data_IF_273952182423
#
_entry.id   IF_273952182423
#
_cell.length_a   1.000
_cell.length_b   1.000
_cell.length_c   1.000
_cell.angle_alpha   90.00
_cell.angle_beta   90.00
_cell.angle_gamma   90.00
#
_symmetry.space_group_name_H-M   'P 1'
#
loop_
_entity.id
_entity.type
_entity.pdbx_description
1 polymer ?
#
# COMPACT_ATOMS: atom_id res chain seq x y z
N UNK A 1 -3.60 -11.41 -15.93
CA UNK A 1 -2.31 -10.29 -16.35
C UNK A 1 -1.74 -9.96 -15.43
N UNK A 2 -0.38 -9.61 -16.25
CA UNK A 2 0.63 -9.12 -14.69
C UNK A 2 0.11 -8.05 -13.69
N UNK A 3 0.27 -7.73 -12.73
CA UNK A 3 -0.09 -6.27 -12.56
C UNK A 3 0.67 -5.53 -12.52
N UNK A 4 -0.04 -3.80 -13.05
CA UNK A 4 0.19 -2.88 -13.44
C UNK A 4 -0.37 -1.41 -12.88
N UNK A 5 0.36 -0.24 -12.84
CA UNK A 5 -0.41 1.20 -12.94
C UNK A 5 -0.39 1.60 -14.23
N UNK A 6 -1.63 2.10 -14.44
CA UNK A 6 -1.79 3.05 -15.22
C UNK A 6 -1.81 4.75 -14.75
N UNK A 7 -1.38 6.03 -15.26
CA UNK A 7 -1.90 6.96 -15.34
C UNK A 7 -2.25 7.68 -16.68
N UNK A 8 -3.21 8.50 -16.77
CA UNK A 8 -4.16 9.45 -16.91
C UNK A 8 -4.57 10.46 -17.17
N UNK A 9 -4.68 11.23 -18.14
CA UNK A 9 -5.54 12.73 -18.20
C UNK A 9 -6.72 12.21 -18.68
N UNK A 10 -7.70 12.71 -18.09
CA UNK A 10 -9.36 13.05 -18.40
C UNK A 10 -9.85 14.02 -18.08
N UNK A 11 -11.14 14.32 -18.79
CA UNK A 11 -11.89 15.63 -19.16
C UNK A 11 -11.23 16.85 -19.41
N UNK A 12 -10.66 16.81 -20.80
CA UNK A 12 -9.81 18.05 -21.27
C UNK A 12 -8.59 17.94 -20.34
N UNK A 13 -8.58 16.64 -20.01
CA UNK A 13 -6.97 17.02 -19.32
C UNK A 13 -6.83 17.62 -17.39
N UNK A 14 -8.52 18.38 -17.50
CA UNK A 14 -8.88 18.70 -15.88
C UNK A 14 -8.79 17.77 -14.80
N UNK A 15 -8.61 16.32 -15.35
CA UNK A 15 -8.44 15.15 -14.14
C UNK A 15 -7.51 14.36 -14.27
N UNK A 16 -7.04 14.04 -13.15
CA UNK A 16 -6.03 13.01 -13.24
C UNK A 16 -6.70 11.23 -13.04
N UNK A 17 -5.93 10.29 -13.77
CA UNK A 17 -6.58 9.09 -13.05
C UNK A 17 -5.75 8.10 -13.33
N UNK A 18 -5.18 7.79 -11.99
CA UNK A 18 -4.55 6.29 -11.51
C UNK A 18 -5.50 5.18 -11.57
N UNK A 19 -5.29 3.94 -12.14
CA UNK A 19 -5.88 2.74 -11.95
C UNK A 19 -4.57 1.60 -12.09
N UNK A 20 -4.58 1.14 -10.80
CA UNK A 20 -3.88 -0.47 -10.36
C UNK A 20 -4.31 -1.37 -10.83
N UNK A 21 -4.13 -2.63 -11.16
CA UNK A 21 -4.25 -3.97 -11.17
C UNK A 21 -3.02 -4.30 -9.94
N UNK A 22 -3.78 -5.13 -8.99
CA UNK A 22 -2.63 -5.65 -7.99
C UNK A 22 -2.72 -7.13 -7.45
N UNK A 23 -3.20 -7.86 -8.07
CA UNK A 23 -3.75 -9.31 -8.03
C UNK A 23 -2.95 -9.99 -7.73
N UNK A 24 -1.85 -10.29 -8.26
CA UNK A 24 -0.80 -11.16 -7.95
C UNK A 24 0.79 -10.51 -6.68
N UNK A 25 0.13 -8.75 -6.66
CA UNK A 25 1.17 -8.21 -5.28
C UNK A 25 0.05 -8.86 -4.04
N UNK A 26 -1.03 -8.51 -4.46
CA UNK A 26 -2.08 -8.98 -2.52
C UNK A 26 -1.34 -10.09 -2.14
N UNK A 27 -1.60 -10.89 -3.47
CA UNK A 27 -1.68 -12.49 -3.17
C UNK A 27 -0.25 -12.78 -2.61
N UNK A 28 0.74 -12.36 -3.22
CA UNK A 28 2.02 -12.22 -2.34
C UNK A 28 2.15 -11.63 -1.10
N UNK A 29 1.27 -10.72 -0.90
CA UNK A 29 1.50 -10.34 0.70
C UNK A 29 0.40 -11.41 1.40
N UNK A 30 -0.61 -12.43 0.91
CA UNK A 30 -1.08 -12.92 1.65
C UNK A 30 -0.57 -14.22 1.63
N UNK A 31 0.27 -14.59 0.96
CA UNK A 31 1.21 -15.89 1.28
C UNK A 31 2.47 -15.47 2.05
N UNK A 32 3.21 -14.41 1.84
CA UNK A 32 4.21 -14.10 2.99
C UNK A 32 3.92 -14.37 4.35
N UNK A 33 2.28 -13.57 4.92
CA UNK A 33 2.13 -13.27 6.20
C UNK A 33 0.93 -14.42 6.69
N UNK A 34 0.47 -15.44 5.56
CA UNK A 34 -0.53 -16.30 5.65
C UNK A 34 -1.97 -15.44 6.50
N UNK A 35 -1.97 -14.13 6.39
CA UNK A 35 -3.50 -13.05 5.86
C UNK A 35 -4.79 -13.85 5.70
N UNK A 36 -5.48 -13.55 6.87
CA UNK A 36 -6.81 -14.01 7.38
C UNK A 36 -7.43 -12.95 6.22
N UNK A 37 -8.60 -13.23 5.74
CA UNK A 37 -9.49 -12.46 4.34
C UNK A 37 -9.77 -11.08 4.82
N UNK A 38 -9.98 -10.81 5.97
CA UNK A 38 -10.59 -9.18 6.83
C UNK A 38 -9.06 -8.63 6.22
N UNK A 39 -7.70 -8.87 6.91
CA UNK A 39 -6.67 -8.78 7.31
C UNK A 39 -6.18 -8.41 5.64
N UNK A 40 -6.12 -9.36 4.87
CA UNK A 40 -5.20 -9.37 3.46
C UNK A 40 -6.51 -8.48 2.73
N UNK A 41 -7.87 -8.36 3.01
CA UNK A 41 -8.76 -6.79 2.15
C UNK A 41 -8.17 -5.68 2.67
N UNK A 42 -7.77 -5.52 4.06
CA UNK A 42 -6.88 -4.65 4.63
C UNK A 42 -6.34 -4.03 4.08
N UNK A 43 -5.02 -5.07 4.48
CA UNK A 43 -3.71 -4.74 3.14
C UNK A 43 -3.84 -4.46 2.24
N UNK A 44 -4.32 -5.36 0.98
CA UNK A 44 -4.36 -4.98 -0.23
C UNK A 44 -4.94 -3.86 -0.42
N UNK A 45 -5.56 -3.53 -0.47
CA UNK A 45 -6.51 -2.21 -0.36
C UNK A 45 -5.59 -0.99 -0.39
N UNK A 46 -4.72 -1.00 1.48
CA UNK A 46 -3.12 0.09 1.45
C UNK A 46 -2.45 -0.10 0.56
N UNK A 47 -1.90 -1.39 0.30
CA UNK A 47 -1.02 -1.73 -1.22
C UNK A 47 -1.43 -0.68 -2.39
N UNK A 48 -2.89 -1.00 -2.89
CA UNK A 48 -3.29 -0.87 -4.06
C UNK A 48 -2.89 0.68 -4.01
N UNK A 49 -3.54 1.41 -3.25
CA UNK A 49 -3.62 2.96 -3.10
C UNK A 49 -2.22 3.35 -2.84
N UNK A 50 -1.33 2.80 -1.72
CA UNK A 50 0.13 2.89 -1.46
C UNK A 50 0.73 3.07 -3.06
N UNK A 51 0.86 1.94 -4.04
CA UNK A 51 1.35 1.77 -5.16
C UNK A 51 0.70 2.97 -6.03
N UNK A 52 -0.12 3.58 -6.25
CA UNK A 52 -0.74 4.77 -6.95
C UNK A 52 -0.12 6.30 -6.23
N UNK A 53 0.31 6.39 -4.90
CA UNK A 53 0.90 7.39 -4.26
C UNK A 53 2.23 7.57 -4.43
N UNK A 54 2.92 6.45 -4.71
CA UNK A 54 4.22 6.31 -4.40
C UNK A 54 4.25 6.63 -6.09
N UNK A 55 3.83 6.07 -7.26
CA UNK A 55 3.66 7.08 -8.67
C UNK A 55 3.44 7.93 -8.67
N UNK A 56 3.33 9.04 -7.76
CA UNK A 56 2.84 10.53 -8.07
C UNK A 56 4.41 11.32 -7.71
N UNK A 57 5.43 10.08 -6.70
CA UNK A 57 6.45 10.43 -6.56
C UNK A 57 7.00 11.28 -7.73
N UNK A 58 8.43 12.30 -7.48
CA UNK A 58 8.66 12.69 -8.83
C UNK A 58 10.26 12.03 -9.03
N UNK A 59 11.00 11.64 -7.76
CA UNK A 59 12.41 11.31 -7.73
C UNK A 59 12.52 9.54 -7.57
N UNK A 60 13.26 9.08 -8.14
CA UNK A 60 13.30 7.24 -7.89
C UNK A 60 13.69 7.24 -6.42
N UNK A 61 14.47 8.56 -6.12
CA UNK A 61 15.28 8.46 -4.66
C UNK A 61 14.17 8.36 -3.02
N UNK A 62 12.55 9.04 -3.98
CA UNK A 62 11.74 9.39 -2.80
C UNK A 62 10.65 8.26 -2.89
N UNK A 63 10.25 8.15 -1.19
CA UNK A 63 9.63 7.12 -1.05
C UNK A 63 8.47 7.69 0.03
N UNK A 64 7.56 7.10 0.19
CA UNK A 64 6.20 7.12 0.84
C UNK A 64 6.29 5.81 1.89
N UNK A 65 5.79 6.74 3.32
CA UNK A 65 5.32 5.39 4.19
C UNK A 65 4.16 6.00 4.62
N UNK A 66 3.15 4.80 4.72
CA UNK A 66 1.83 4.41 5.39
C UNK A 66 1.61 4.31 6.34
N UNK A 67 1.15 4.77 7.25
CA UNK A 67 0.71 4.12 8.33
C UNK A 67 -0.86 4.17 8.90
N UNK A 68 -1.50 3.00 9.43
CA UNK A 68 -2.90 3.22 9.54
C UNK A 68 -2.99 2.38 11.14
N UNK A 69 -3.90 3.47 11.95
CA UNK A 69 -4.12 2.20 13.48
C UNK A 69 -5.24 3.45 14.02
N UNK A 70 -6.54 2.22 13.80
CA UNK A 70 -7.91 2.75 13.86
C UNK A 70 -8.32 1.75 15.26
N UNK A 71 -7.26 1.69 15.81
CA UNK A 71 -7.65 0.63 16.92
C UNK A 71 -8.25 -0.40 16.92
N UNK A 72 -8.89 -0.81 16.10
CA UNK A 72 -9.31 -2.14 15.61
C UNK A 72 -8.23 -3.68 16.02
N UNK A 73 -8.78 -4.78 15.68
CA UNK A 73 -8.05 -6.40 16.03
C UNK A 73 -6.89 -6.11 15.57
N UNK A 74 -7.03 -5.56 14.46
CA UNK A 74 -6.00 -5.86 12.89
C UNK A 74 -4.37 -5.16 13.60
N UNK A 75 -4.56 -4.32 14.48
CA UNK A 75 -3.75 -3.34 15.00
C UNK A 75 -3.29 -1.95 13.58
N UNK A 76 -1.59 -1.97 13.80
CA UNK A 76 -1.10 -0.95 12.27
C UNK A 76 -1.26 -1.49 11.00
N UNK A 77 -1.46 -0.97 10.35
CA UNK A 77 -0.77 -1.46 9.23
C UNK A 77 0.22 -0.36 8.19
N UNK A 78 1.07 -1.21 8.18
CA UNK A 78 2.29 0.18 7.81
C UNK A 78 2.25 -0.83 6.31
N UNK A 79 2.83 0.59 5.24
CA UNK A 79 2.91 -0.14 3.98
C UNK A 79 4.02 1.49 3.49
N UNK A 80 5.30 0.87 3.15
CA UNK A 80 6.07 1.47 2.13
C UNK A 80 5.84 1.70 0.60
N UNK A 81 5.84 2.86 0.33
CA UNK A 81 5.56 2.79 -1.47
C UNK A 81 6.89 3.31 -2.30
N UNK A 82 7.08 3.29 -3.35
CA UNK A 82 8.64 3.92 -4.33
C UNK A 82 7.68 4.48 -5.25
N UNK A 83 8.95 5.38 -5.73
CA UNK A 83 8.23 6.42 -6.98
C UNK A 83 7.76 5.52 -8.14
N UNK A 84 8.31 3.63 -8.36
CA UNK A 84 7.97 3.14 -9.66
C UNK A 84 6.76 2.47 -9.09
N UNK A 85 6.18 3.08 -8.30
CA UNK A 85 4.59 2.03 -7.68
C UNK A 85 5.51 0.45 -6.99
N UNK A 86 6.14 0.11 -7.00
CA UNK A 86 6.42 -0.48 -6.09
C UNK A 86 6.19 -0.72 -4.98
N UNK A 87 5.40 -1.86 -4.06
CA UNK A 87 5.02 -1.74 -2.76
C UNK A 87 5.59 -2.16 -1.36
N UNK A 88 5.93 -2.20 -0.35
CA UNK A 88 5.83 -3.19 1.10
C UNK A 88 4.88 -3.22 1.78
N UNK A 89 4.75 -3.78 2.77
CA UNK A 89 3.84 -3.80 3.69
C UNK A 89 3.65 -4.72 4.54
N UNK A 90 3.00 -4.74 6.23
CA UNK A 90 2.24 -5.69 6.68
C UNK A 90 0.85 -4.98 7.71
N UNK A 91 0.79 -6.00 8.23
CA UNK A 91 -0.30 -5.77 9.26
C UNK A 91 0.28 -6.59 10.55
N UNK A 92 -0.36 -5.87 11.83
CA UNK A 92 0.51 -6.17 13.29
C UNK A 92 -0.47 -7.58 13.51
N UNK A 93 -1.34 -7.78 12.81
CA UNK A 93 -2.05 -9.10 13.66
C UNK A 93 -2.59 -10.06 11.82
N UNK A 94 -1.59 -10.69 11.54
CA UNK A 94 -2.39 -11.11 10.00
C UNK A 94 -3.64 -12.35 10.50
N UNK A 95 -3.49 -12.40 11.70
CA UNK A 95 -4.62 -13.87 11.83
C UNK A 95 -5.91 -13.11 12.87
N UNK A 96 -6.37 -11.49 12.23
CA UNK A 96 -7.57 -11.15 12.76
C UNK A 96 -8.93 -12.10 12.53
N UNK A 97 -9.61 -11.96 13.47
CA UNK A 97 -11.20 -12.47 12.92
C UNK A 97 -11.87 -11.96 11.93
N UNK A 98 -12.37 -13.29 11.17
CA UNK A 98 -13.03 -12.36 9.68
C UNK A 98 -14.89 -11.74 9.85
N UNK A 99 -14.84 -10.75 10.15
CA UNK A 99 -16.16 -9.79 10.23
C UNK A 99 -16.69 -9.73 9.10
N UNK A 100 -18.15 -10.10 8.67
CA UNK A 100 -18.99 -10.08 7.43
C UNK A 100 -19.80 -8.91 7.81
N UNK A 101 -20.41 -8.20 6.93
CA UNK A 101 -20.66 -7.47 6.64
C UNK A 101 -22.17 -8.00 5.86
N UNK A 102 -22.11 -8.90 5.37
CA UNK A 102 -23.29 -9.73 5.09
C UNK A 102 -22.50 -10.83 4.16
N UNK A 103 -23.19 -12.43 3.65
CA UNK A 103 -22.57 -13.60 3.11
C UNK A 103 -21.99 -12.89 1.90
N UNK A 104 -20.47 -13.23 2.30
CA UNK A 104 -19.75 -12.43 0.78
C UNK A 104 -19.02 -10.83 0.55
N UNK A 105 -19.28 -10.43 1.99
CA UNK A 105 -18.89 -8.90 1.80
C UNK A 105 -18.16 -9.28 3.49
N UNK A 106 -16.94 -8.99 3.50
CA UNK A 106 -16.24 -8.14 4.25
C UNK A 106 -16.44 -7.20 4.85
N UNK A 107 -16.28 -6.95 6.21
CA UNK A 107 -16.36 -5.78 7.08
C UNK A 107 -14.50 -5.26 7.54
N UNK A 108 -14.04 -4.63 6.22
CA UNK A 108 -12.61 -4.43 6.93
C UNK A 108 -12.67 -2.68 7.77
N UNK A 109 -13.70 -2.23 7.85
CA UNK A 109 -13.63 -1.43 9.10
C UNK A 109 -13.96 -1.84 9.93
N UNK A 110 -14.33 -2.58 9.78
CA UNK A 110 -14.22 -3.72 12.01
C UNK A 110 -13.36 -4.15 12.01
N UNK A 111 -12.39 -4.37 11.44
CA UNK A 111 -11.08 -4.94 11.84
C UNK A 111 -10.07 -4.05 11.96
N UNK A 112 -10.28 -2.91 11.12
CA UNK A 112 -9.42 -1.70 11.10
C UNK A 112 -9.67 -0.44 12.41
N UNK A 113 -10.60 -0.44 12.70
CA UNK A 113 -11.41 0.61 13.58
C UNK A 113 -11.45 1.83 12.93
N UNK A 114 -11.68 2.57 14.01
CA UNK A 114 -11.84 4.13 13.13
C UNK A 114 -11.76 5.13 14.17
N UNK A 115 -11.19 4.44 15.25
CA UNK A 115 -11.24 5.44 16.39
C UNK A 115 -9.18 6.02 16.62
N UNK A 116 -8.55 6.26 15.51
CA UNK A 116 -7.27 6.53 15.62
C UNK A 116 -7.33 7.32 13.66
N UNK A 117 -5.96 6.99 12.97
CA UNK A 117 -5.72 7.79 12.33
C UNK A 117 -4.94 7.30 11.36
N UNK A 118 -4.96 7.76 9.72
CA UNK A 118 -4.29 7.68 8.48
C UNK A 118 -3.26 8.75 8.80
N UNK A 119 -1.51 8.16 8.81
CA UNK A 119 -0.54 9.01 8.41
C UNK A 119 0.53 8.38 7.27
N UNK A 120 0.82 9.46 6.43
CA UNK A 120 1.50 9.48 5.64
C UNK A 120 2.71 10.40 5.92
N UNK A 121 4.22 9.89 5.59
CA UNK A 121 5.25 10.59 5.86
C UNK A 121 5.57 10.31 4.13
N UNK A 122 6.51 11.13 3.56
CA UNK A 122 6.94 11.43 2.36
C UNK A 122 8.39 11.69 2.84
N UNK A 123 9.44 11.24 2.28
CA UNK A 123 10.60 11.69 2.24
C UNK A 123 10.91 11.73 0.94
N UNK A 124 11.07 13.20 0.73
CA UNK A 124 11.68 13.69 -0.54
C UNK A 124 13.20 13.77 -0.58
N UNK A 125 13.99 13.08 -0.05
CA UNK A 125 15.33 13.18 -0.15
C UNK A 125 15.65 14.62 0.28
N UNK A 126 14.73 15.29 0.99
CA UNK A 126 15.01 16.66 1.85
C UNK A 126 15.56 16.52 3.35
N UNK A 127 16.27 17.53 4.02
CA UNK A 127 16.92 16.98 5.40
C UNK A 127 15.34 16.81 6.70
N UNK A 128 14.37 17.43 6.55
CA UNK A 128 13.10 17.19 6.82
C UNK A 128 12.21 15.61 5.79
N UNK A 129 11.48 14.94 6.45
CA UNK A 129 10.43 14.17 6.07
C UNK A 129 9.25 14.84 6.32
N UNK A 130 8.55 15.30 5.01
CA UNK A 130 6.88 15.90 5.17
C UNK A 130 5.78 14.83 5.73
N UNK A 131 5.43 15.04 6.81
CA UNK A 131 3.79 14.03 7.60
C UNK A 131 2.77 14.77 7.43
N UNK A 132 1.84 14.09 7.05
CA UNK A 132 0.44 15.01 7.24
C UNK A 132 -0.42 13.29 7.85
N UNK A 133 -1.47 13.95 8.75
CA UNK A 133 -1.81 12.58 9.51
C UNK A 133 -3.51 13.46 9.79
N UNK A 134 -4.33 12.24 9.55
CA UNK A 134 -5.70 12.11 9.92
C UNK A 134 -6.36 11.24 10.22
N UNK A 135 -7.72 11.82 10.74
CA UNK A 135 -8.66 10.79 11.81
C UNK A 135 -9.23 10.09 10.71
N UNK A 136 -9.39 8.52 11.20
CA UNK A 136 -10.00 7.88 10.19
C UNK A 136 -11.73 8.29 9.53
N UNK A 137 -12.43 7.53 8.81
CA UNK A 137 -13.59 8.02 8.50
C UNK A 137 -14.26 6.55 8.32
N UNK A 138 -14.10 5.95 8.41
CA UNK A 138 -14.41 3.92 7.91
C UNK A 138 -14.27 3.14 8.43
N UNK A 139 -12.38 3.40 8.34
CA UNK A 139 -11.53 2.11 8.46
C UNK A 139 -11.76 1.20 7.21
N UNK A 140 -12.40 1.65 6.58
CA UNK A 140 -12.62 0.86 4.86
C UNK A 140 -11.38 0.96 3.84
N UNK A 141 -10.69 2.11 4.31
CA UNK A 141 -9.43 2.36 3.70
C UNK A 141 -9.87 3.32 2.50
N UNK A 142 -10.68 2.99 1.59
CA UNK A 142 -10.80 4.24 0.40
C UNK A 142 -11.38 5.57 0.44
N UNK A 143 -12.13 5.62 1.91
CA UNK A 143 -12.68 6.94 2.44
C UNK A 143 -12.03 7.44 3.32
N UNK A 144 -10.86 6.96 4.02
CA UNK A 144 -10.27 7.31 4.69
C UNK A 144 -8.98 7.94 3.70
N UNK A 145 -8.26 7.14 2.78
CA UNK A 145 -7.36 7.77 1.93
C UNK A 145 -7.85 9.30 0.76
N UNK A 146 -9.54 9.51 0.72
CA UNK A 146 -10.35 9.93 -0.22
C UNK A 146 -9.92 11.39 0.95
N UNK A 147 -10.33 11.50 2.05
CA UNK A 147 -10.45 12.98 3.00
C UNK A 147 -8.72 13.08 3.40
N UNK A 148 -7.96 11.69 3.08
CA UNK A 148 -6.54 12.52 3.76
C UNK A 148 -6.38 13.54 2.43
N UNK A 149 -6.45 13.21 1.39
CA UNK A 149 -6.03 14.11 -0.18
C UNK A 149 -6.79 15.22 0.51
N UNK A 150 -8.40 15.33 0.42
CA UNK A 150 -9.11 16.43 0.58
C UNK A 150 -8.27 17.71 1.63
N UNK A 151 -7.83 16.99 2.83
CA UNK A 151 -7.39 17.76 4.04
C UNK A 151 -6.40 17.79 3.88
N UNK A 152 -5.54 16.90 4.29
CA UNK A 152 -4.15 16.99 3.91
C UNK A 152 -3.44 17.48 2.50
N UNK A 153 -3.66 17.08 1.36
CA UNK A 153 -2.79 17.58 -0.08
C UNK A 153 -3.75 18.57 -0.28
N UNK A 154 -4.90 19.00 0.10
CA UNK A 154 -5.87 20.18 -0.12
C UNK A 154 -6.32 19.81 -1.52
N UNK A 155 -6.06 18.57 -2.14
CA UNK A 155 -6.53 18.03 -3.26
C UNK A 155 -8.22 17.45 -3.36
N UNK A 156 -8.99 18.06 -3.88
CA UNK A 156 -10.36 17.21 -4.50
C UNK A 156 -10.16 15.71 -4.97
N UNK A 157 -10.01 14.42 -4.27
CA UNK A 157 -9.91 13.21 -4.55
C UNK A 157 -10.70 12.33 -4.68
N UNK A 158 -11.35 11.23 -5.40
CA UNK A 158 -12.09 10.33 -5.03
C UNK A 158 -11.06 9.02 -5.56
N UNK A 159 -11.06 8.65 -4.06
CA UNK A 159 -10.24 7.02 -4.08
C UNK A 159 -11.51 6.02 -4.25
N UNK A 160 -11.44 4.90 -5.49
CA UNK A 160 -11.75 3.14 -4.79
C UNK A 160 -10.94 2.38 -5.05
N UNK A 161 -11.28 1.60 -4.10
CA UNK A 161 -10.28 0.40 -3.38
C UNK A 161 -11.14 -1.41 -3.89
N UNK A 162 -10.58 -2.12 -3.87
CA UNK A 162 -10.96 -3.61 -3.42
C UNK A 162 -10.01 -4.51 -4.00
N UNK A 163 -10.78 -5.56 -2.88
CA UNK A 163 -9.42 -7.18 -2.93
C UNK A 163 -11.25 -7.76 -2.81
N UNK A 164 -11.36 -8.56 -3.99
CA UNK A 164 -11.93 -10.39 -3.63
C UNK A 164 -11.08 -11.29 -3.56
N UNK A 165 -11.76 -11.85 -2.41
CA UNK A 165 -11.34 -13.23 -1.73
C UNK A 165 -12.15 -14.28 -2.20
N UNK A 166 -11.24 -15.39 -3.21
CA UNK A 166 -12.10 -16.37 -3.47
C UNK A 166 -12.39 -16.65 -2.79
N UNK A 167 -13.44 -18.26 -3.12
CA UNK A 167 -14.06 -19.32 -1.90
C UNK A 167 -12.95 -20.57 -1.73
N UNK A 168 -11.16 -20.90 -2.51
CA UNK A 168 -10.43 -21.29 -2.26
C UNK A 168 -9.44 -20.66 -1.28
N UNK A 169 -9.74 -19.19 -0.60
CA UNK A 169 -8.86 -18.24 0.30
C UNK A 169 -8.32 -17.52 -0.67
N UNK A 170 -8.10 -17.49 -1.73
CA UNK A 170 -6.96 -17.20 -2.05
C UNK A 170 -7.61 -15.28 -3.01
N UNK A 171 -6.44 -14.54 -3.51
CA UNK A 171 -7.12 -13.17 -3.97
C UNK A 171 -7.28 -13.53 -5.49
N UNK A 172 -8.60 -13.56 -5.78
CA UNK A 172 -9.33 -13.42 -6.99
C UNK A 172 -9.32 -12.04 -7.98
N UNK A 173 -9.08 -11.12 -7.15
CA UNK A 173 -9.19 -9.72 -8.41
C UNK A 173 -8.80 -8.77 -6.63
N UNK A 174 -7.66 -7.98 -7.52
CA UNK A 174 -7.18 -6.76 -6.28
C UNK A 174 -6.83 -5.91 -7.08
N UNK A 175 -7.50 -4.36 -6.95
CA UNK A 175 -6.75 -2.85 -7.35
C UNK A 175 -7.89 -2.07 -6.46
N UNK A 176 -7.32 -0.55 -7.40
CA UNK A 176 -7.57 0.72 -7.31
C UNK A 176 -7.73 1.58 -8.31
N UNK A 177 -8.50 2.61 -7.64
CA UNK A 177 -8.39 4.17 -8.69
C UNK A 177 -8.33 5.18 -7.65
N UNK A 178 -8.08 6.00 -8.70
CA UNK A 178 -7.71 7.51 -8.06
C UNK A 178 -7.79 8.45 -8.99
N UNK A 179 -9.06 9.32 -8.76
CA UNK A 179 -9.73 10.46 -9.70
C UNK A 179 -9.23 11.72 -8.99
N UNK A 180 -8.59 12.78 -9.51
CA UNK A 180 -7.98 13.81 -8.63
C UNK A 180 -8.13 14.79 -9.70
N UNK A 181 -8.52 15.74 -8.84
CA UNK A 181 -8.99 17.47 -9.57
C UNK A 181 -7.52 17.67 -9.87
N UNK A 182 -7.70 18.75 -10.91
CA UNK A 182 -6.09 19.49 -11.16
C UNK A 182 -6.73 21.05 -11.03
N UNK A 183 -6.13 21.66 -10.84
CA UNK A 183 -6.55 23.46 -10.91
C UNK A 183 -7.21 24.13 -11.62
N UNK A 184 -7.72 23.46 -12.75
CA UNK A 184 -8.09 24.24 -13.89
C UNK A 184 -9.15 23.29 -13.91
N UNK A 185 -9.83 22.08 -13.10
CA UNK A 185 -11.02 21.29 -13.15
C UNK A 185 -12.37 22.47 -12.56
N UNK A 186 -13.75 21.75 -13.76
CA UNK A 186 -14.33 22.88 -13.88
C UNK A 186 -15.69 21.67 -12.54
N UNK A 187 -16.77 22.71 -12.11
CA UNK A 187 -18.05 21.92 -11.31
C UNK A 187 -18.35 20.65 -12.04
N UNK A 188 -18.32 21.57 -13.49
CA UNK A 188 -19.32 20.38 -14.51
C UNK A 188 -18.07 18.85 -14.87
N UNK A 189 -16.58 18.90 -14.24
CA UNK A 189 -16.05 17.47 -14.49
C UNK A 189 -15.86 17.04 -13.33
N UNK A 190 -16.18 17.73 -11.89
CA UNK A 190 -16.96 17.27 -11.02
C UNK A 190 -17.81 16.30 -10.83
N UNK A 191 -19.00 16.91 -11.20
CA UNK A 191 -20.13 16.18 -11.76
C UNK A 191 -20.37 15.19 -12.34
N UNK A 192 -19.41 14.71 -13.93
CA UNK A 192 -18.87 13.89 -14.48
C UNK A 192 -18.10 13.04 -13.66
N UNK A 193 -17.60 13.16 -13.07
CA UNK A 193 -16.64 12.58 -12.06
C UNK A 193 -17.54 11.51 -11.11
N UNK A 194 -18.85 12.53 -10.35
CA UNK A 194 -19.34 12.18 -9.42
C UNK A 194 -20.11 10.72 -10.27
N UNK A 195 -20.96 11.09 -11.25
CA UNK A 195 -21.40 10.25 -11.81
C UNK A 195 -21.28 8.95 -12.61
N UNK A 196 -19.99 9.28 -12.88
CA UNK A 196 -19.24 7.95 -13.56
C UNK A 196 -18.91 6.92 -11.57
N UNK A 197 -18.32 7.51 -10.64
CA UNK A 197 -18.59 6.90 -9.34
C UNK A 197 -19.77 6.03 -9.24
N UNK A 198 -20.73 7.00 -9.13
CA UNK A 198 -22.28 6.08 -8.60
C UNK A 198 -22.69 5.04 -9.58
N UNK A 199 -21.98 5.13 -10.58
CA UNK A 199 -22.44 4.09 -11.95
C UNK A 199 -21.37 2.79 -11.83
N UNK A 200 -20.09 3.14 -11.23
CA UNK A 200 -18.91 2.12 -11.31
C UNK A 200 -19.44 0.71 -10.06
N UNK A 201 -19.20 -0.70 -10.68
CA UNK A 201 -19.30 -1.38 -9.80
C UNK A 201 -17.60 -1.10 -8.56
N UNK A 202 -17.79 -2.24 -7.55
CA UNK A 202 -16.73 -2.59 -7.04
C UNK A 202 -15.68 -2.84 -7.76
N UNK A 203 -14.34 -2.16 -7.56
CA UNK A 203 -12.78 -1.97 -7.72
C UNK A 203 -12.45 -3.27 -8.64
N UNK A 204 -12.76 -4.31 -6.84
CA UNK A 204 -12.26 -5.86 -7.28
C UNK A 204 -13.20 -6.37 -8.42
N UNK A 205 -14.29 -6.30 -8.32
CA UNK A 205 -15.13 -6.42 -9.87
C UNK A 205 -14.92 -6.20 -10.90
N UNK A 206 -14.64 -4.62 -11.23
CA UNK A 206 -14.14 -3.95 -12.37
C UNK A 206 -12.65 -4.75 -12.94
N UNK A 207 -11.81 -4.59 -11.79
CA UNK A 207 -10.56 -5.62 -12.22
C UNK A 207 -10.78 -7.36 -12.72
N UNK A 208 -11.58 -7.53 -11.86
CA UNK A 208 -12.43 -9.22 -12.30
C UNK A 208 -12.81 -9.28 -13.94
N UNK A 209 -13.18 -7.74 -14.21
CA UNK A 209 -13.95 -8.40 -15.42
C UNK A 209 -13.05 -7.92 -16.58
N UNK A 210 -12.03 -7.04 -16.25
CA UNK A 210 -11.11 -6.41 -17.38
C UNK A 210 -9.67 -7.56 -17.25
N UNK A 211 -9.75 -8.82 -16.85
CA UNK A 211 -8.53 -9.49 -16.57
C UNK A 211 -8.03 -9.78 -18.04
N UNK A 212 -9.00 -9.91 -18.46
CA UNK A 212 -8.18 -10.32 -20.11
C UNK A 212 -8.07 -9.39 -20.92
N UNK A 213 -8.09 -7.89 -20.26
CA UNK A 213 -8.21 -6.85 -21.23
C UNK A 213 -7.35 -5.81 -20.45
N UNK A 214 -6.78 -4.61 -21.12
CA UNK A 214 -5.78 -3.66 -20.69
C UNK A 214 -6.56 -2.31 -19.54
N UNK A 215 -5.87 -1.81 -18.94
CA UNK A 215 -6.32 -1.23 -18.09
C UNK A 215 -6.64 0.03 -18.55
N UNK A 216 -5.94 0.66 -20.00
CA UNK A 216 -6.18 0.90 -21.19
C UNK A 216 -7.78 1.14 -21.72
N UNK A 217 -8.03 0.07 -21.64
CA UNK A 217 -9.39 -0.49 -22.25
C UNK A 217 -10.35 0.10 -21.24
N UNK A 218 -10.30 -0.27 -20.30
CA UNK A 218 -10.85 0.14 -18.64
C UNK A 218 -11.26 1.69 -18.87
N UNK A 219 -9.74 2.43 -18.62
CA UNK A 219 -9.80 3.78 -18.95
C UNK A 219 -10.24 4.76 -19.75
N UNK A 220 -10.33 4.03 -20.68
CA UNK A 220 -11.31 4.01 -22.55
C UNK A 220 -13.02 4.39 -22.19
N UNK A 221 -13.32 3.39 -21.48
CA UNK A 221 -14.65 2.72 -21.49
C UNK A 221 -15.18 3.54 -19.91
N UNK A 222 -14.49 3.93 -19.58
CA UNK A 222 -15.16 4.57 -17.95
C UNK A 222 -14.79 6.55 -18.93
N UNK A 223 -14.28 6.67 -19.54
CA UNK A 223 -13.72 8.17 -20.25
C UNK A 223 -13.24 8.05 -21.57
N UNK A 224 -14.29 8.73 -22.45
CA UNK A 224 -14.00 8.58 -24.00
C UNK A 224 -12.75 9.57 -24.65
N UNK A 225 -12.35 10.54 -23.21
CA UNK A 225 -11.01 11.26 -24.07
C UNK A 225 -10.29 10.90 -22.55
N UNK A 226 -9.94 9.85 -22.39
CA UNK A 226 -8.68 9.46 -21.54
C UNK A 226 -7.35 9.44 -22.68
N UNK A 227 -6.53 10.62 -22.29
CA UNK A 227 -5.34 10.41 -22.76
C UNK A 227 -4.39 9.54 -21.63
N UNK A 228 -3.85 8.85 -22.26
CA UNK A 228 -2.77 8.03 -21.25
C UNK A 228 -1.64 8.18 -21.30
N UNK A 229 -0.90 8.03 -20.14
CA UNK A 229 0.51 8.90 -19.65
C UNK A 229 1.75 7.88 -20.02
N UNK A 230 1.32 6.89 -19.06
CA UNK A 230 1.94 5.70 -19.28
C UNK A 230 1.33 4.62 -18.41
N UNK A 231 1.63 3.62 -18.87
CA UNK A 231 1.69 2.21 -18.26
C UNK A 231 3.11 1.65 -17.78
N UNK A 232 3.06 0.87 -16.36
CA UNK A 232 4.09 0.22 -16.01
C UNK A 232 3.55 -0.63 -15.05
N UNK A 233 5.05 -1.92 -15.09
CA UNK A 233 4.55 -2.78 -13.69
C UNK A 233 4.45 -2.49 -12.29
N UNK A 234 3.91 -3.22 -11.53
CA UNK A 234 4.25 -2.88 -9.78
C UNK A 234 4.30 -4.33 -9.10
N UNK A 235 5.00 -4.55 -8.02
CA UNK A 235 5.06 -5.63 -7.74
C UNK A 235 5.19 -5.71 -6.24
N UNK A 236 5.01 -6.69 -5.05
CA UNK A 236 5.38 -6.12 -3.87
C UNK A 236 6.91 -6.58 -3.84
N UNK A 237 8.02 -5.54 -3.46
CA UNK A 237 8.96 -5.66 -3.57
C UNK A 237 10.05 -5.26 -2.17
N UNK A 238 10.54 -5.83 -1.92
CA UNK A 238 11.28 -5.42 -0.58
C UNK A 238 13.05 -5.73 -0.17
N UNK A 239 13.46 -4.39 -0.77
CA UNK A 239 14.86 -4.40 -0.67
C UNK A 239 15.77 -4.99 0.29
N UNK A 240 15.01 -5.53 1.20
CA UNK A 240 16.18 -6.11 2.34
C UNK A 240 16.80 -7.36 2.03
N UNK A 241 18.07 -7.25 2.83
CA UNK A 241 19.13 -8.06 2.25
C UNK A 241 20.13 -8.15 3.94
N UNK A 242 20.79 -9.66 3.85
CA UNK A 242 21.93 -9.58 5.00
C UNK A 242 22.56 -8.49 5.26
N UNK A 243 23.05 -7.52 4.00
CA UNK A 243 23.79 -6.33 4.49
C UNK A 243 22.87 -5.45 5.07
N UNK A 244 21.81 -5.23 4.74
CA UNK A 244 20.98 -3.79 5.60
C UNK A 244 20.54 -4.77 6.78
N UNK A 245 20.27 -5.89 6.79
CA UNK A 245 19.96 -6.12 8.49
C UNK A 245 21.21 -6.09 9.19
N UNK A 246 22.58 -6.29 8.72
CA UNK A 246 24.04 -6.22 9.63
C UNK A 246 23.76 -4.54 10.11
N UNK A 247 23.86 -3.85 8.98
CA UNK A 247 23.38 -2.62 9.07
C UNK A 247 23.01 -1.54 10.44
N UNK A 248 22.03 -2.71 10.63
CA UNK A 248 20.76 -2.13 11.40
C UNK A 248 20.87 -2.78 13.17
N UNK A 249 21.92 -3.90 12.63
CA UNK A 249 22.62 -4.59 14.06
C UNK A 249 23.85 -3.39 14.23
N UNK A 250 24.25 -2.89 13.29
CA UNK A 250 25.29 -1.73 13.82
C UNK A 250 25.08 -0.85 14.58
N UNK A 251 23.08 -0.43 14.54
CA UNK A 251 23.14 0.77 15.06
C UNK A 251 22.36 0.38 16.56
N UNK A 252 23.02 -0.71 17.17
CA UNK A 252 22.35 -1.14 18.51
C UNK A 252 23.73 -1.35 18.73
N UNK A 253 23.56 -1.07 20.87
CA UNK A 253 24.85 -0.87 21.53
C UNK A 253 25.61 -2.19 21.44
N UNK A 254 26.82 -1.85 21.12
CA UNK A 254 27.75 -3.00 21.01
C UNK A 254 27.61 -3.99 22.02
N UNK A 255 27.64 -3.82 23.34
CA UNK A 255 27.44 -5.40 24.38
C UNK A 255 26.83 -5.73 23.97
N UNK A 256 25.46 -5.05 23.77
CA UNK A 256 24.30 -6.06 22.83
C UNK A 256 24.77 -7.25 22.26
N UNK A 257 25.27 -6.44 20.91
CA UNK A 257 25.70 -7.26 19.59
C UNK A 257 26.52 -8.57 20.36
N UNK A 258 27.19 -8.02 21.00
CA UNK A 258 28.51 -9.18 22.12
C UNK A 258 27.32 -10.35 22.57
N UNK A 259 26.66 -10.44 23.75
CA UNK A 259 26.02 -10.67 24.19
C UNK A 259 25.29 -11.68 23.33
N UNK A 260 24.72 -11.35 21.87
CA UNK A 260 24.44 -12.53 20.97
C UNK A 260 25.72 -13.55 20.48
N UNK A 261 26.40 -12.44 20.40
CA UNK A 261 27.48 -13.43 20.23
C UNK A 261 27.76 -14.91 20.72
N UNK A 262 28.26 -13.93 22.33
CA UNK A 262 28.92 -14.98 23.21
C UNK A 262 27.48 -15.63 23.73
N UNK A 263 26.06 -15.43 24.21
CA UNK A 263 25.87 -15.96 24.44
C UNK A 263 24.20 -17.00 24.03
N UNK A 264 24.45 -16.51 22.54
CA UNK A 264 23.54 -17.63 21.57
C UNK A 264 24.42 -17.47 20.54
N UNK A 265 25.61 -18.00 20.89
CA UNK A 265 26.19 -18.10 19.09
C UNK A 265 25.92 -17.68 17.98
N UNK A 266 25.04 -16.96 17.58
CA UNK A 266 24.16 -16.32 16.41
C UNK A 266 22.93 -15.35 16.72
N UNK A 267 22.62 -14.93 16.03
CA UNK A 267 20.99 -14.35 16.10
C UNK A 267 20.30 -14.47 14.54
N UNK A 268 18.91 -14.73 14.58
CA UNK A 268 17.52 -14.65 13.77
C UNK A 268 17.40 -13.65 13.37
N UNK A 269 17.08 -12.61 12.16
CA UNK A 269 16.16 -11.53 12.03
C UNK A 269 15.43 -11.29 10.90
N UNK A 270 14.11 -11.47 11.81
CA UNK A 270 13.00 -11.34 10.28
C UNK A 270 12.54 -9.56 10.37
N UNK A 271 12.85 -9.75 8.61
CA UNK A 271 11.92 -8.43 8.38
C UNK A 271 10.77 -8.62 8.33
N UNK A 272 10.24 -7.56 8.93
CA UNK A 272 8.60 -7.38 9.06
C UNK A 272 7.59 -6.97 7.97
N UNK A 273 8.98 -6.43 7.12
CA UNK A 273 7.90 -6.10 5.60
C UNK A 273 8.26 -7.43 4.73
N UNK A 274 8.64 -8.47 4.76
CA UNK A 274 8.71 -9.41 3.76
C UNK A 274 8.53 -10.80 4.10
N UNK A 275 8.55 -10.78 5.69
CA UNK A 275 8.84 -11.81 6.80
C UNK A 275 10.01 -13.04 6.15
N UNK A 276 11.28 -12.61 5.34
CA UNK A 276 12.18 -12.66 5.16
C UNK A 276 13.05 -13.00 6.50
N UNK A 277 14.18 -14.22 6.77
CA UNK A 277 14.84 -14.30 8.09
C UNK A 277 16.35 -15.13 7.44
N UNK A 278 17.11 -13.77 8.22
CA UNK A 278 18.73 -13.42 8.10
C UNK A 278 19.35 -13.91 9.28
N UNK A 279 20.37 -15.27 9.14
CA UNK A 279 20.94 -15.92 10.43
C UNK A 279 21.94 -15.28 10.23
N UNK A 280 22.48 -14.95 11.17
CA UNK A 280 23.49 -13.97 11.72
C UNK A 280 24.64 -15.23 12.69
N UNK A 281 25.89 -15.79 12.19
CA UNK A 281 26.63 -16.56 12.79
C UNK A 281 27.12 -15.42 13.72
N UNK A 282 28.46 -16.14 15.04
CA UNK A 282 29.12 -15.42 15.66
C UNK A 282 29.75 -14.58 15.47
N UNK A 283 30.86 -15.40 14.38
CA UNK A 283 31.43 -14.29 13.89
C UNK A 283 31.43 -12.96 12.75
N UNK A 284 29.95 -13.33 12.07
CA UNK A 284 29.61 -12.20 11.65
C UNK A 284 28.89 -11.06 12.83
N UNK A 285 28.09 -11.91 13.94
CA UNK A 285 28.18 -11.00 15.00
C UNK A 285 29.45 -9.59 15.88
N UNK A 286 30.51 -10.63 16.11
CA UNK A 286 31.66 -10.09 16.13
C UNK A 286 32.40 -8.81 15.60
N UNK A 287 32.18 -9.40 14.08
CA UNK A 287 32.67 -8.36 12.96
C UNK A 287 31.70 -7.19 12.73
N UNK A 288 30.57 -6.89 13.12
CA UNK A 288 29.76 -5.71 12.84
C UNK A 288 29.99 -5.17 14.46
N UNK A 289 30.12 -6.03 15.65
CA UNK A 289 30.38 -5.28 16.70
C UNK A 289 31.85 -4.54 16.55
N UNK A 290 33.00 -4.61 16.00
CA UNK A 290 34.19 -4.33 15.70
C UNK A 290 34.03 -2.63 14.96
N UNK A 291 32.90 -2.62 14.24
CA UNK A 291 32.76 -1.67 13.57
C UNK A 291 31.70 -0.54 13.78
N UNK A 292 31.18 -0.71 15.20
CA UNK A 292 29.88 -0.16 15.98
C UNK A 292 30.96 0.65 16.94
N UNK A 293 30.57 2.21 16.28
CA UNK A 293 30.74 3.23 17.98
C UNK A 293 30.33 2.78 19.06
N UNK A 294 30.84 2.92 20.19
CA UNK A 294 30.26 3.33 21.37
C UNK A 294 29.21 4.28 21.56
#
# INVERSE_FOLDING_TARGET
MKDQLLKALVLNEHVRLYIVRTTDLVQEAQDRFDLHPCACAALGRTLSVASMMGAMLKSEEEMLSITINGHGPIGSIVVDAYANGNVRGFVSNPHVEDVLIRPGKLNVGAVVGTDGTLTVTKDLSMEENFSGSVELQSGEIGDDFAYYFTLSEQTPTAVSCGVLIGTDGRVASAGAMILQMLPDATETDISICEHVLEGLKPMSTLIQEYDDSSLEDLANDMFEDAKILTTQPVAYDCPCSKVRMARALGTIKKSDVLEMADKEHGCEITCNFCNETYHFTEEELRAIASKTHD
#
